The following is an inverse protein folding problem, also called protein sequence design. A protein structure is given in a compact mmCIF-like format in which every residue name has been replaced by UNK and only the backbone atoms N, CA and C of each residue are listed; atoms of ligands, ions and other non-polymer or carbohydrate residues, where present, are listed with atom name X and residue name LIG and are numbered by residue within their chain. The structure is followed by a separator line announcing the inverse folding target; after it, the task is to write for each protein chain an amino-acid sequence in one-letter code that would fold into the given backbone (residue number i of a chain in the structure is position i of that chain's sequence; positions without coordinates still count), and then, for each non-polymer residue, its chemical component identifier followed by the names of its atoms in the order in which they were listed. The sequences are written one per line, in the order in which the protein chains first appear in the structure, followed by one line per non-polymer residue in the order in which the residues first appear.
data_IF_740423266519
#
_entry.id   IF_740423266519
#
_cell.length_a   1.000
_cell.length_b   1.000
_cell.length_c   1.000
_cell.angle_alpha   90.00
_cell.angle_beta   90.00
_cell.angle_gamma   90.00
#
_symmetry.space_group_name_H-M   'P 1'
#
loop_
_entity.id
_entity.type
_entity.pdbx_description
1 polymer ?
#
# COMPACT_ATOMS: atom_id res chain seq x y z
N UNK A 1 -0.60 -16.61 -16.89
CA UNK A 1 0.93 -17.17 -17.93
C UNK A 1 1.86 -15.87 -17.41
N UNK A 2 1.05 -14.61 -18.08
CA UNK A 2 2.16 -13.47 -17.72
C UNK A 2 2.11 -13.10 -16.39
N UNK A 3 1.23 -13.26 -15.16
CA UNK A 3 1.79 -12.56 -13.70
C UNK A 3 2.92 -13.98 -13.27
N UNK A 4 2.71 -15.50 -14.26
CA UNK A 4 3.56 -16.05 -12.63
C UNK A 4 5.53 -16.16 -14.09
N UNK A 5 4.91 -15.67 -15.45
CA UNK A 5 6.41 -15.19 -15.77
C UNK A 5 6.92 -13.97 -15.36
N UNK A 6 6.08 -12.99 -15.07
CA UNK A 6 6.68 -11.81 -14.03
C UNK A 6 7.30 -12.21 -12.73
N UNK A 7 6.31 -12.74 -12.02
CA UNK A 7 7.02 -13.41 -10.77
C UNK A 7 8.19 -13.93 -10.47
N UNK A 8 8.07 -14.92 -11.60
CA UNK A 8 9.57 -16.23 -12.26
C UNK A 8 10.43 -15.57 -12.42
N UNK A 9 9.71 -13.98 -13.44
CA UNK A 9 11.31 -13.05 -13.74
C UNK A 9 12.08 -12.47 -12.57
N UNK A 10 11.08 -11.93 -11.87
CA UNK A 10 11.56 -11.19 -10.32
C UNK A 10 12.41 -11.97 -9.37
N UNK A 11 11.76 -13.50 -9.33
CA UNK A 11 12.48 -14.29 -8.52
C UNK A 11 14.02 -14.96 -9.09
N UNK A 12 14.08 -14.73 -10.20
CA UNK A 12 15.12 -14.73 -11.05
C UNK A 12 15.98 -13.90 -11.00
N UNK A 13 15.86 -12.49 -11.43
CA UNK A 13 16.53 -11.91 -11.04
C UNK A 13 17.23 -11.30 -9.35
N UNK A 14 16.35 -11.62 -8.38
CA UNK A 14 16.72 -11.92 -7.22
C UNK A 14 17.86 -12.53 -6.81
N UNK A 15 18.19 -14.28 -7.67
CA UNK A 15 19.05 -15.17 -7.56
C UNK A 15 20.16 -14.61 -8.01
N UNK A 16 19.75 -14.11 -9.72
CA UNK A 16 21.49 -13.64 -10.37
C UNK A 16 22.15 -12.43 -10.13
N UNK A 17 20.96 -11.31 -9.80
CA UNK A 17 21.61 -9.86 -9.90
C UNK A 17 21.88 -9.37 -8.71
N UNK A 18 21.82 -10.21 -7.36
CA UNK A 18 22.02 -9.35 -5.98
C UNK A 18 22.40 -8.20 -5.85
N UNK A 19 20.63 -7.98 -6.38
CA UNK A 19 20.28 -6.74 -6.79
C UNK A 19 20.78 -5.15 -5.23
N UNK A 20 20.45 -6.01 -3.89
CA UNK A 20 20.95 -5.24 -2.96
C UNK A 20 21.94 -4.69 -2.95
N UNK A 21 23.16 -5.24 -3.03
CA UNK A 21 24.32 -4.98 -3.65
C UNK A 21 25.35 -3.47 -4.18
N UNK A 22 23.87 -2.75 -4.84
CA UNK A 22 24.28 -1.51 -5.23
C UNK A 22 23.17 -0.23 -4.76
N UNK A 23 21.89 -0.82 -4.22
CA UNK A 23 20.73 -0.26 -3.88
C UNK A 23 21.12 0.59 -2.92
N UNK A 24 20.74 2.25 -3.19
CA UNK A 24 20.61 3.30 -2.35
C UNK A 24 19.68 3.24 -1.25
N UNK A 25 20.06 3.45 0.16
CA UNK A 25 19.38 3.18 1.04
C UNK A 25 18.08 3.66 0.55
N UNK A 26 16.91 2.55 1.41
CA UNK A 26 15.42 3.30 1.41
C UNK A 26 15.51 4.81 1.93
N UNK A 27 14.97 5.86 1.21
CA UNK A 27 14.40 7.00 1.95
C UNK A 27 12.96 6.58 2.00
N UNK A 28 12.87 7.44 3.31
CA UNK A 28 11.53 6.87 4.52
C UNK A 28 10.91 8.25 3.99
N UNK A 29 10.80 9.59 3.28
CA UNK A 29 10.30 10.15 3.10
C UNK A 29 11.08 11.73 2.38
N UNK A 30 10.70 12.57 1.39
CA UNK A 30 11.14 13.45 0.78
C UNK A 30 10.81 14.71 1.55
N UNK A 31 9.09 14.69 1.65
CA UNK A 31 8.88 15.86 2.25
C UNK A 31 8.41 15.90 3.62
N UNK A 32 8.38 16.21 4.71
CA UNK A 32 7.34 16.05 6.25
C UNK A 32 5.95 15.76 6.26
N UNK A 33 5.59 16.57 4.99
CA UNK A 33 3.95 16.38 5.02
C UNK A 33 3.84 14.69 4.82
N UNK A 34 4.83 14.07 3.55
CA UNK A 34 4.26 12.86 2.87
C UNK A 34 5.04 12.10 4.06
N UNK A 35 5.70 12.19 5.50
CA UNK A 35 6.13 11.30 6.34
C UNK A 35 4.93 11.43 7.46
N UNK A 36 3.99 12.66 7.56
CA UNK A 36 3.18 12.71 8.55
C UNK A 36 1.85 12.27 8.35
N UNK A 37 1.58 12.18 6.85
CA UNK A 37 0.47 11.17 6.56
C UNK A 37 1.05 9.78 6.36
N UNK A 38 1.67 9.16 6.36
CA UNK A 38 2.20 7.68 6.26
C UNK A 38 2.12 7.30 7.65
N UNK A 39 2.71 8.21 8.45
CA UNK A 39 2.79 7.78 9.86
C UNK A 39 1.11 8.03 10.63
N UNK A 40 0.04 8.61 9.90
CA UNK A 40 -1.20 8.59 10.37
C UNK A 40 -1.43 7.34 10.05
N UNK A 41 -1.16 6.90 8.52
CA UNK A 41 -2.30 6.42 7.78
C UNK A 41 -1.60 4.67 8.54
N UNK A 42 -0.56 4.44 9.15
CA UNK A 42 -0.04 3.23 9.39
C UNK A 42 -0.73 3.23 11.58
N UNK A 43 -0.76 4.40 11.85
CA UNK A 43 -1.58 4.29 13.06
C UNK A 43 -3.03 4.23 13.22
N UNK A 44 -3.39 4.45 11.88
CA UNK A 44 -4.92 4.21 11.83
C UNK A 44 -5.08 2.83 11.21
N UNK A 45 -3.79 2.30 10.80
CA UNK A 45 -4.32 0.81 10.35
C UNK A 45 -3.64 0.14 11.57
N UNK A 46 -2.95 0.65 12.55
CA UNK A 46 -3.15 -0.45 13.66
C UNK A 46 -3.89 -0.22 14.30
N UNK A 47 -4.99 0.84 14.79
CA UNK A 47 -6.00 1.26 15.30
C UNK A 47 -7.07 -0.13 14.52
N UNK A 48 -7.24 -0.08 13.51
CA UNK A 48 -8.43 -0.75 12.94
C UNK A 48 -8.21 -2.46 13.57
N UNK A 49 -6.65 -2.84 13.87
CA UNK A 49 -6.34 -4.11 14.56
C UNK A 49 -7.39 -4.22 15.34
N UNK A 50 -7.34 -3.45 16.36
CA UNK A 50 -8.02 -3.08 18.01
C UNK A 50 -9.35 -3.37 17.97
N UNK A 51 -10.12 -2.95 16.45
CA UNK A 51 -11.99 -2.60 16.56
C UNK A 51 -12.42 -3.57 16.38
N UNK A 52 -13.16 -4.34 17.43
CA UNK A 52 -14.21 -4.88 17.51
C UNK A 52 -15.98 -5.00 16.72
N UNK A 53 -16.19 -3.93 16.29
CA UNK A 53 -17.74 -4.03 15.40
C UNK A 53 -17.19 -3.61 13.90
N UNK A 54 -17.94 -4.38 12.97
CA UNK A 54 -17.81 -4.53 11.76
C UNK A 54 -17.50 -3.33 11.10
N UNK A 55 -18.71 -2.08 11.51
CA UNK A 55 -18.64 -0.45 10.93
C UNK A 55 -17.79 0.50 11.22
N UNK A 56 -17.23 -0.01 12.61
CA UNK A 56 -15.94 0.94 12.85
C UNK A 56 -14.63 0.60 12.38
N UNK A 57 -14.46 -1.00 11.94
CA UNK A 57 -13.69 -1.36 10.90
C UNK A 57 -13.41 -0.92 9.94
N UNK A 58 -14.70 -0.69 9.04
CA UNK A 58 -15.04 -0.33 7.64
C UNK A 58 -14.38 1.43 7.57
N UNK A 59 -14.88 1.95 8.74
CA UNK A 59 -14.39 3.59 8.81
C UNK A 59 -12.94 3.54 8.72
N UNK A 60 -12.54 2.96 9.75
CA UNK A 60 -11.17 3.04 9.66
C UNK A 60 -10.38 2.58 8.55
N UNK A 61 -10.79 1.39 7.81
CA UNK A 61 -10.13 0.53 6.48
C UNK A 61 -10.22 1.71 5.46
N UNK A 62 -11.24 3.01 5.57
CA UNK A 62 -11.73 4.35 4.66
C UNK A 62 -10.43 4.99 4.84
N UNK A 63 -10.16 5.24 6.50
CA UNK A 63 -8.98 6.25 6.56
C UNK A 63 -8.06 6.23 6.10
N UNK A 64 -7.79 4.43 5.96
CA UNK A 64 -6.16 4.25 5.28
C UNK A 64 -6.59 4.57 3.31
N UNK A 65 -6.96 4.32 3.28
CA UNK A 65 -7.41 4.57 1.45
C UNK A 65 -7.81 5.96 1.14
N UNK A 66 -8.26 7.17 1.94
CA UNK A 66 -7.98 8.27 2.07
C UNK A 66 -6.47 8.97 2.43
N UNK A 67 -6.21 7.77 3.48
CA UNK A 67 -4.27 8.58 3.80
C UNK A 67 -3.56 8.23 2.43
N UNK A 68 -3.66 6.92 1.51
CA UNK A 68 -3.13 6.49 0.65
C UNK A 68 -3.58 7.92 -0.58
N UNK A 69 -5.08 8.02 -1.14
CA UNK A 69 -5.21 9.35 -1.58
C UNK A 69 -4.39 10.69 -1.76
N UNK A 70 -4.21 10.92 -0.35
CA UNK A 70 -3.17 12.40 0.34
C UNK A 70 -2.02 11.82 -0.33
N UNK A 71 -1.68 10.87 0.43
CA UNK A 71 0.22 10.58 -0.61
C UNK A 71 0.04 10.97 -1.96
N UNK A 72 -0.97 10.09 -2.82
CA UNK A 72 -0.92 10.82 -4.39
C UNK A 72 -0.68 12.03 -4.40
N UNK A 73 -1.30 13.11 -3.73
CA UNK A 73 -1.84 14.32 -3.83
C UNK A 73 -0.42 14.91 -3.26
N UNK A 74 -0.18 14.47 -1.96
CA UNK A 74 1.69 14.72 -1.86
C UNK A 74 2.23 14.60 -3.26
N UNK A 75 2.54 13.39 -3.98
CA UNK A 75 3.73 13.21 -4.82
C UNK A 75 3.67 13.86 -6.00
N UNK A 76 2.16 14.85 -6.09
CA UNK A 76 2.14 15.26 -7.46
C UNK A 76 1.33 14.52 -8.52
N UNK A 77 0.57 13.47 -8.01
CA UNK A 77 -0.17 12.67 -8.83
C UNK A 77 -1.66 12.64 -8.58
N UNK A 78 -2.15 14.45 -9.63
CA UNK A 78 -3.74 14.10 -8.90
C UNK A 78 -4.76 13.43 -9.50
N UNK A 79 -4.46 12.85 -10.69
CA UNK A 79 -5.17 12.01 -11.47
C UNK A 79 -5.49 10.74 -10.30
N UNK A 80 -4.54 10.09 -10.00
CA UNK A 80 -4.18 8.72 -8.85
C UNK A 80 -5.24 9.61 -7.68
N UNK A 81 -5.15 10.67 -7.10
CA UNK A 81 -5.47 10.76 -5.87
C UNK A 81 -7.01 10.81 -6.39
N UNK A 82 -7.87 11.57 -7.35
CA UNK A 82 -8.89 11.49 -7.39
C UNK A 82 -9.59 10.42 -7.93
N UNK A 83 -8.56 9.32 -9.01
CA UNK A 83 -9.39 8.26 -8.83
C UNK A 83 -9.40 7.44 -7.28
N UNK A 84 -8.88 7.47 -6.69
CA UNK A 84 -8.55 6.75 -5.25
C UNK A 84 -9.61 7.40 -4.49
N UNK A 85 -9.96 8.80 -4.44
CA UNK A 85 -10.67 9.25 -3.33
C UNK A 85 -13.11 8.44 -4.11
N UNK A 86 -12.67 8.33 -5.53
CA UNK A 86 -13.84 7.91 -5.99
C UNK A 86 -14.30 6.57 -5.45
N UNK A 87 -12.83 5.89 -6.04
CA UNK A 87 -12.59 4.61 -5.88
C UNK A 87 -13.13 4.04 -4.22
N UNK A 88 -12.36 4.81 -3.41
CA UNK A 88 -12.96 4.50 -2.02
C UNK A 88 -13.78 5.11 -1.64
N UNK A 89 -14.35 6.33 -1.94
CA UNK A 89 -16.04 6.60 -2.00
C UNK A 89 -17.08 5.58 -2.15
N UNK A 90 -16.84 4.32 -3.39
CA UNK A 90 -17.73 3.65 -3.38
C UNK A 90 -17.20 2.59 -2.67
N UNK A 91 -16.33 2.17 -2.38
CA UNK A 91 -15.85 1.09 -1.50
C UNK A 91 -16.21 0.89 -0.34
N UNK A 92 -16.41 2.05 0.47
CA UNK A 92 -16.82 2.24 1.99
C UNK A 92 -18.23 2.40 1.54
N UNK A 93 -19.21 2.57 0.83
CA UNK A 93 -20.56 2.53 0.47
C UNK A 93 -21.23 1.17 0.36
N UNK A 94 -20.09 0.42 -0.65
CA UNK A 94 -20.94 -1.01 -0.75
C UNK A 94 -19.98 -1.90 0.31
N UNK A 95 -19.16 -1.61 0.85
CA UNK A 95 -18.94 -2.23 2.48
C UNK A 95 -19.77 -2.01 3.39
N UNK A 96 -20.07 -0.66 3.23
CA UNK A 96 -21.46 -0.13 4.50
C UNK A 96 -23.00 -0.79 4.36
N UNK A 97 -23.19 -1.01 3.07
CA UNK A 97 -24.49 -1.69 2.53
C UNK A 97 -24.29 -3.35 3.23
N UNK A 98 -23.20 -4.48 2.48
CA UNK A 98 -22.93 -5.20 2.60
C UNK A 98 -22.86 -5.66 3.79
N UNK A 99 -22.43 -5.35 5.11
CA UNK A 99 -21.87 -4.96 6.38
C UNK A 99 -23.38 -4.62 7.18
N UNK A 100 -23.80 -3.74 6.50
CA UNK A 100 -25.60 -3.19 7.24
C UNK A 100 -26.34 -4.62 7.06
N UNK A 101 -26.60 -5.67 6.35
CA UNK A 101 -27.30 -7.02 6.21
C UNK A 101 -26.42 -8.16 7.29
N UNK A 102 -24.88 -7.68 8.03
CA UNK A 102 -24.18 -8.87 8.63
C UNK A 102 -24.36 -8.65 9.81
N UNK A 103 -23.90 -9.36 11.15
CA UNK A 103 -23.95 -9.31 12.70
C UNK A 103 -22.81 -8.33 12.91
N UNK A 104 -23.25 -7.01 13.89
CA UNK A 104 -22.46 -6.18 14.24
C UNK A 104 -21.22 -6.71 14.71
N UNK A 105 -20.92 -7.60 15.14
CA UNK A 105 -19.99 -7.85 15.85
C UNK A 105 -18.54 -8.75 15.13
N UNK A 106 -17.49 -8.97 14.91
CA UNK A 106 -17.01 -10.21 14.46
C UNK A 106 -17.12 -11.44 15.72
N UNK A 107 -17.16 -12.28 15.11
CA UNK A 107 -17.06 -13.62 15.96
C UNK A 107 -15.85 -13.87 15.76
N UNK A 108 -14.86 -13.96 17.47
CA UNK A 108 -13.89 -14.25 17.48
C UNK A 108 -13.79 -15.48 17.61
N UNK A 109 -13.72 -16.52 17.28
CA UNK A 109 -13.34 -17.93 17.16
C UNK A 109 -11.80 -18.36 16.60
N UNK A 110 -11.30 -17.49 16.97
CA UNK A 110 -9.51 -17.66 16.70
C UNK A 110 -8.72 -18.31 17.71
N UNK A 111 -8.49 -19.63 17.33
CA UNK A 111 -7.59 -19.78 18.56
C UNK A 111 -6.33 -19.47 18.40
N UNK A 112 -5.81 -19.14 19.87
CA UNK A 112 -4.22 -18.82 19.98
C UNK A 112 -3.18 -18.76 18.67
N UNK A 113 -2.91 -20.37 19.11
CA UNK A 113 -2.17 -20.83 18.11
C UNK A 113 -1.99 -20.52 16.80
N UNK A 114 -3.80 -20.09 16.20
CA UNK A 114 -3.92 -19.56 14.28
C UNK A 114 -3.25 -18.28 14.20
N UNK A 115 -3.79 -17.31 15.61
CA UNK A 115 -2.97 -16.08 15.83
C UNK A 115 -1.30 -15.95 16.01
N UNK A 116 -0.58 -16.85 16.48
CA UNK A 116 0.16 -17.12 16.61
C UNK A 116 1.06 -17.15 15.30
N UNK A 117 0.94 -18.27 14.48
CA UNK A 117 1.10 -18.20 13.25
C UNK A 117 0.94 -17.24 12.02
N UNK A 118 -0.73 -16.68 12.06
CA UNK A 118 -0.40 -15.87 10.98
C UNK A 118 -0.15 -14.15 11.26
N UNK A 119 0.37 -14.18 12.45
CA UNK A 119 1.18 -12.92 12.51
C UNK A 119 2.80 -12.83 11.80
N UNK A 120 3.41 -13.60 12.20
CA UNK A 120 4.92 -13.72 11.45
C UNK A 120 4.41 -14.03 9.70
N UNK A 121 3.58 -15.02 9.44
CA UNK A 121 3.48 -14.78 7.98
C UNK A 121 2.90 -13.63 7.44
N UNK A 122 1.92 -12.85 8.31
CA UNK A 122 1.45 -11.45 7.78
C UNK A 122 2.72 -10.14 7.60
N UNK A 123 3.61 -10.83 8.34
CA UNK A 123 5.01 -9.68 8.62
C UNK A 123 6.11 -9.71 7.74
N UNK A 124 6.09 -11.32 7.64
CA UNK A 124 6.65 -11.80 5.82
C UNK A 124 6.26 -11.60 4.85
N UNK A 125 5.32 -11.71 4.64
CA UNK A 125 4.63 -11.10 3.48
C UNK A 125 4.70 -9.64 3.12
N UNK A 126 4.46 -8.98 4.28
CA UNK A 126 4.24 -7.18 4.09
C UNK A 126 6.45 -7.36 3.64
N UNK A 127 6.92 -7.62 4.31
CA UNK A 127 8.46 -7.65 4.12
C UNK A 127 8.80 -7.88 3.06
N UNK A 128 8.35 -8.97 2.31
CA UNK A 128 8.73 -9.23 0.77
C UNK A 128 7.97 -8.50 -0.28
N UNK A 129 6.98 -7.99 0.15
CA UNK A 129 6.36 -7.12 -0.78
C UNK A 129 7.22 -5.73 -0.54
N UNK A 130 7.23 -5.13 0.46
CA UNK A 130 8.35 -4.09 0.35
C UNK A 130 9.96 -3.80 0.42
N UNK A 131 10.42 -5.13 0.42
CA UNK A 131 11.58 -5.54 -0.24
C UNK A 131 11.55 -5.61 -2.03
N UNK A 132 10.64 -6.52 -2.56
CA UNK A 132 10.49 -6.13 -3.87
C UNK A 132 10.01 -4.49 -4.30
N UNK A 133 9.43 -4.06 -3.82
CA UNK A 133 8.75 -2.77 -3.95
C UNK A 133 10.41 -1.60 -4.34
N UNK A 134 10.93 -1.63 -3.06
CA UNK A 134 12.14 -0.93 -2.98
C UNK A 134 12.99 -1.60 -4.03
N UNK A 135 13.33 -2.48 -4.42
CA UNK A 135 14.45 -3.48 -5.24
C UNK A 135 13.64 -3.00 -6.83
N UNK A 136 12.64 -2.64 -7.19
CA UNK A 136 12.02 -2.06 -7.64
C UNK A 136 12.56 -1.05 -8.39
N UNK A 137 11.94 0.28 -7.27
CA UNK A 137 12.02 1.70 -7.38
C UNK A 137 13.79 1.79 -7.42
N UNK A 138 14.69 0.71 -6.36
CA UNK A 138 15.94 1.54 -7.05
C UNK A 138 16.85 1.05 -8.60
N UNK A 139 15.80 -0.13 -8.78
CA UNK A 139 16.31 -0.65 -10.62
C UNK A 139 16.19 0.41 -11.38
N UNK A 140 15.22 1.95 -11.00
CA UNK A 140 15.02 2.46 -11.92
C UNK A 140 16.02 3.53 -11.93
N UNK A 141 16.65 3.25 -13.55
CA UNK A 141 17.95 4.39 -13.60
C UNK A 141 17.83 4.82 -14.64
N UNK A 142 16.25 4.70 -15.56
CA UNK A 142 16.13 6.13 -16.40
C UNK A 142 15.60 7.20 -16.07
N UNK A 143 15.85 8.39 -16.68
CA UNK A 143 15.52 9.42 -16.55
C UNK A 143 14.12 9.99 -16.36
N UNK A 144 13.72 10.42 -15.24
CA UNK A 144 12.29 10.83 -15.61
C UNK A 144 11.72 11.33 -16.69
N UNK A 145 10.95 10.63 -17.47
CA UNK A 145 10.19 11.51 -18.53
C UNK A 145 9.45 12.40 -18.64
N UNK A 146 9.21 13.20 -17.14
CA UNK A 146 8.46 14.24 -17.59
C UNK A 146 9.10 15.61 -17.96
N UNK A 147 10.50 15.61 -17.30
CA UNK A 147 11.16 16.79 -17.74
C UNK A 147 11.68 17.07 -19.18
N UNK A 148 11.18 15.94 -20.48
CA UNK A 148 11.38 16.32 -21.90
C UNK A 148 9.75 16.57 -22.14
N UNK A 149 9.02 15.86 -21.54
CA UNK A 149 7.58 16.62 -22.24
C UNK A 149 7.12 17.88 -21.73
N UNK A 150 7.67 17.86 -20.57
CA UNK A 150 7.81 19.27 -20.44
C UNK A 150 8.37 20.42 -21.12
N UNK A 151 9.91 20.17 -21.80
CA UNK A 151 10.27 20.74 -22.80
C UNK A 151 9.93 20.58 -24.12
N UNK A 152 9.49 19.40 -25.06
CA UNK A 152 8.44 19.17 -26.44
C UNK A 152 7.22 20.36 -26.32
N UNK A 153 6.68 20.35 -25.31
CA UNK A 153 5.12 21.30 -25.06
C UNK A 153 5.91 22.85 -25.11
N UNK A 154 6.81 23.13 -24.62
CA UNK A 154 7.35 24.77 -24.47
C UNK A 154 7.93 24.98 -25.43
N UNK A 155 8.18 24.55 -26.77
CA UNK A 155 8.60 24.57 -27.74
C UNK A 155 7.42 24.51 -28.92
#
# INVERSE_FOLDING_TARGET
TTLLVMVGGQLAVLLTDEPWQGAPAPRLWDNVLQGGVALLTCIVALLCLTVRRRMKAVVLSGLIGYGTALLFVVQGAPDLALTQFCVETVAMIVFVLVLRRMPVHFEETVSPWRRAIRIPVALLAAATIGVAVWVAAAARTAEPAGAAMVQEVAD
#
